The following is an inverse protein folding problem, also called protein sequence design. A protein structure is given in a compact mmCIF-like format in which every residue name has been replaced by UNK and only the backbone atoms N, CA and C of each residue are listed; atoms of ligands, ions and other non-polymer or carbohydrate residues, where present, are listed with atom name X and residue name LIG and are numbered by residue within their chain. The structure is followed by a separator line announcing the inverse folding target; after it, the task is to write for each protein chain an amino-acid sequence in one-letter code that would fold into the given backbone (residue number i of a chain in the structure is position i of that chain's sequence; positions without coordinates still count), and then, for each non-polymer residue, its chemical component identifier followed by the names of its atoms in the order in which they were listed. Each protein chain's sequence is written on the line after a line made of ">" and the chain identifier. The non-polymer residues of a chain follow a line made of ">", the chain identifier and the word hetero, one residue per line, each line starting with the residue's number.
data_IF_241288673141
#
_entry.id   IF_241288673141
#
_cell.length_a   1.000
_cell.length_b   1.000
_cell.length_c   1.000
_cell.angle_alpha   90.00
_cell.angle_beta   90.00
_cell.angle_gamma   90.00
#
_symmetry.space_group_name_H-M   'P 1'
#
loop_
_entity.id
_entity.type
_entity.pdbx_description
1 polymer ?
#
# COMPACT_ATOMS: atom_id res chain seq x y z
N UNK A 1 -0.28 -10.51 8.22
CA UNK A 1 -0.17 -9.35 8.27
C UNK A 1 0.83 -9.23 9.66
N UNK A 2 1.67 -7.93 9.65
CA UNK A 2 2.09 -7.31 11.18
C UNK A 2 2.85 -6.02 10.20
N UNK A 3 1.76 -4.68 10.38
CA UNK A 3 2.57 -3.42 10.20
C UNK A 3 2.73 -3.21 11.69
N UNK A 4 3.55 -3.38 12.08
CA UNK A 4 4.04 -3.30 13.56
C UNK A 4 4.22 -2.02 13.84
N UNK A 5 4.22 -1.68 15.28
CA UNK A 5 4.64 0.07 15.48
C UNK A 5 5.97 0.68 14.76
N UNK A 6 6.81 -0.60 14.86
CA UNK A 6 7.95 0.09 14.73
C UNK A 6 8.52 0.60 12.85
N UNK A 7 7.38 -0.50 12.39
CA UNK A 7 7.43 -0.17 10.70
C UNK A 7 6.68 0.89 10.44
N UNK A 8 5.27 1.26 11.42
CA UNK A 8 4.66 2.49 11.53
C UNK A 8 5.44 3.71 11.25
N UNK A 9 6.86 4.07 12.35
CA UNK A 9 6.98 4.64 12.88
C UNK A 9 8.48 4.98 11.99
N UNK A 10 9.10 3.91 11.12
CA UNK A 10 10.00 4.18 10.15
C UNK A 10 8.95 4.67 9.01
N UNK A 11 8.23 4.13 8.26
CA UNK A 11 7.30 4.80 7.47
C UNK A 11 6.62 6.78 7.68
N UNK A 12 6.74 6.53 8.79
CA UNK A 12 6.50 7.98 9.12
C UNK A 12 7.76 8.93 9.13
N UNK A 13 8.82 8.04 9.54
CA UNK A 13 10.13 8.88 9.40
C UNK A 13 11.03 9.35 7.46
N UNK A 14 10.54 8.21 7.07
CA UNK A 14 10.40 8.03 5.61
C UNK A 14 9.73 8.89 4.52
N UNK A 15 8.68 9.53 5.58
CA UNK A 15 7.34 10.30 5.27
C UNK A 15 6.52 9.67 3.91
N UNK A 16 6.55 8.27 3.94
CA UNK A 16 5.24 7.43 3.20
C UNK A 16 3.81 7.50 3.53
N UNK A 17 3.60 7.74 4.82
CA UNK A 17 2.58 8.20 5.65
C UNK A 17 1.80 9.90 5.24
N UNK A 18 3.34 10.49 5.04
CA UNK A 18 3.21 11.67 4.56
C UNK A 18 2.04 11.60 3.21
N UNK A 19 2.88 10.87 2.14
CA UNK A 19 2.88 10.64 0.81
C UNK A 19 1.21 10.03 0.42
N UNK A 20 1.11 8.90 1.49
CA UNK A 20 -0.42 8.38 1.77
C UNK A 20 -1.60 9.65 1.81
N UNK A 21 -1.29 10.46 2.98
CA UNK A 21 -1.83 11.59 3.32
C UNK A 21 -2.71 12.99 2.14
N UNK A 22 -1.36 12.63 1.50
CA UNK A 22 -1.07 14.13 0.22
C UNK A 22 -2.02 13.60 -0.94
N UNK A 23 -2.46 12.71 -1.02
CA UNK A 23 -3.28 12.06 -2.16
C UNK A 23 -3.67 11.12 -2.06
N UNK A 24 -4.96 10.46 -0.88
CA UNK A 24 -5.46 9.58 -0.15
C UNK A 24 -6.19 9.10 -1.29
N UNK A 25 -7.17 9.93 -1.84
CA UNK A 25 -7.97 9.45 -3.08
C UNK A 25 -7.08 8.35 -4.18
N UNK A 26 -5.57 8.76 -4.71
CA UNK A 26 -5.24 8.25 -5.59
C UNK A 26 -4.98 6.81 -5.05
N UNK A 27 -4.15 6.57 -3.51
CA UNK A 27 -3.77 5.64 -3.36
C UNK A 27 -4.89 4.66 -2.51
N UNK A 28 -5.78 5.18 -2.35
CA UNK A 28 -7.28 3.78 -2.04
C UNK A 28 -7.99 3.57 -3.43
N UNK A 29 -7.71 4.34 -4.72
CA UNK A 29 -7.86 3.91 -6.17
C UNK A 29 -7.34 2.81 -6.45
N UNK A 30 -6.26 2.57 -6.39
CA UNK A 30 -5.26 1.87 -6.44
C UNK A 30 -5.38 0.33 -5.75
N UNK A 31 -5.74 0.78 -4.25
CA UNK A 31 -6.43 0.08 -3.22
C UNK A 31 -7.61 -1.17 -3.90
N UNK A 32 -8.27 -0.36 -4.22
CA UNK A 32 -9.64 -0.79 -4.72
C UNK A 32 -9.49 -1.94 -5.87
N UNK A 33 -8.53 -1.00 -6.56
CA UNK A 33 -8.63 -1.51 -8.09
C UNK A 33 -7.94 -2.98 -7.56
N UNK A 34 -6.81 -3.64 -6.87
CA UNK A 34 -6.17 -4.07 -6.62
C UNK A 34 -7.39 -5.36 -5.85
N UNK A 35 -8.01 -5.01 -5.06
CA UNK A 35 -9.23 -5.46 -4.36
C UNK A 35 -9.91 -6.45 -5.31
N UNK A 36 -10.72 -5.40 -5.99
CA UNK A 36 -11.56 -6.03 -7.21
C UNK A 36 -10.74 -6.99 -7.50
N UNK A 37 -9.21 -6.76 -8.78
CA UNK A 37 -9.00 -8.10 -8.98
C UNK A 37 -8.68 -9.08 -8.44
N UNK A 38 -8.30 -8.92 -7.31
CA UNK A 38 -8.16 -9.94 -6.56
C UNK A 38 -9.66 -10.38 -6.06
N UNK A 39 -11.31 -10.27 -6.13
CA UNK A 39 -12.05 -10.75 -5.84
C UNK A 39 -12.16 -11.85 -7.31
N UNK A 40 -12.09 -11.17 -8.37
CA UNK A 40 -12.12 -11.48 -9.94
C UNK A 40 -12.07 -13.30 -9.82
N UNK A 41 -10.47 -13.48 -8.72
CA UNK A 41 -9.93 -14.68 -8.81
C UNK A 41 -10.22 -15.68 -7.51
N UNK A 42 -10.56 -15.15 -6.57
CA UNK A 42 -10.43 -16.08 -5.01
C UNK A 42 -11.90 -15.64 -4.38
N UNK A 43 -12.86 -15.98 -3.63
CA UNK A 43 -13.72 -16.02 -2.64
C UNK A 43 -13.14 -16.01 -1.28
N UNK A 44 -13.31 -14.61 -0.70
CA UNK A 44 -12.93 -14.67 0.91
C UNK A 44 -11.57 -13.91 0.91
N UNK A 45 -11.52 -12.61 0.21
CA UNK A 45 -9.85 -12.30 0.36
C UNK A 45 -9.93 -12.46 1.75
N UNK A 46 -8.10 -12.15 1.99
CA UNK A 46 -7.58 -11.62 3.01
C UNK A 46 -6.89 -10.21 2.80
N UNK A 47 -6.51 -9.35 3.36
CA UNK A 47 -5.73 -8.56 3.42
C UNK A 47 -4.51 -8.70 2.20
N UNK A 48 -3.55 -9.87 3.46
CA UNK A 48 -2.42 -10.33 2.66
C UNK A 48 -2.52 -10.84 1.13
N UNK A 49 -3.42 -11.04 -0.03
CA UNK A 49 -3.91 -11.19 -0.80
C UNK A 49 -3.78 -10.21 -1.74
N UNK A 50 -4.50 -9.53 -1.27
CA UNK A 50 -4.52 -7.72 -1.89
C UNK A 50 -3.56 -7.25 -1.47
N UNK A 51 -2.82 -6.74 -0.78
CA UNK A 51 -1.08 -6.73 -0.49
C UNK A 51 -0.16 -6.88 -1.49
N UNK A 52 -0.17 -8.01 -1.62
CA UNK A 52 0.49 -8.94 -3.03
C UNK A 52 0.22 -8.47 -4.27
N UNK A 53 -0.95 -7.72 -4.65
CA UNK A 53 -1.40 -7.52 -5.77
C UNK A 53 -0.83 -6.02 -5.87
N UNK A 54 -1.41 -5.59 -5.02
CA UNK A 54 -0.88 -3.97 -4.83
C UNK A 54 0.67 -3.44 -5.08
N UNK A 55 1.08 -4.65 -4.10
CA UNK A 55 3.01 -4.08 -4.11
C UNK A 55 3.23 -4.60 -6.16
N UNK A 56 2.99 -5.02 -6.80
CA UNK A 56 3.45 -5.29 -7.82
C UNK A 56 2.76 -3.76 -8.54
N UNK A 57 1.74 -3.64 -8.22
CA UNK A 57 0.87 -1.97 -9.19
C UNK A 57 1.61 -0.90 -8.48
N UNK A 58 2.06 -1.00 -7.42
CA UNK A 58 2.98 -0.07 -6.70
C UNK A 58 4.40 0.15 -7.79
N UNK A 59 5.06 -1.30 -7.78
CA UNK A 59 6.24 -1.36 -8.26
C UNK A 59 6.26 -0.58 -9.86
N UNK A 60 5.23 -0.64 -10.35
CA UNK A 60 4.97 -0.22 -12.03
C UNK A 60 4.27 1.27 -11.59
N UNK A 61 4.10 1.67 -10.29
CA UNK A 61 3.64 3.35 -10.42
C UNK A 61 4.64 4.26 -9.92
N UNK A 62 4.61 5.02 -10.90
CA UNK A 62 5.77 6.21 -11.15
C UNK A 62 6.04 7.16 -9.40
N UNK A 63 4.81 7.05 -9.45
CA UNK A 63 4.79 8.17 -8.23
C UNK A 63 5.43 7.66 -6.62
N UNK A 64 5.08 6.43 -6.23
CA UNK A 64 6.09 5.98 -5.15
C UNK A 64 7.98 5.77 -5.63
N UNK A 65 7.73 5.08 -6.85
CA UNK A 65 8.93 5.01 -6.96
C UNK A 65 10.27 6.41 -7.60
N UNK A 66 9.05 7.47 -7.82
CA UNK A 66 9.80 8.76 -7.86
C UNK A 66 9.66 9.30 -6.84
N UNK A 67 9.00 8.86 -5.68
CA UNK A 67 8.99 9.39 -4.41
C UNK A 67 10.44 8.66 -3.11
N UNK A 68 10.57 7.42 -3.47
CA UNK A 68 11.51 6.87 -2.79
C UNK A 68 12.72 7.26 -3.08
N UNK A 69 12.58 7.30 -4.56
CA UNK A 69 14.27 7.72 -5.06
C UNK A 69 14.55 9.52 -4.85
N UNK A 70 13.71 9.99 -4.72
CA UNK A 70 14.39 11.77 -4.30
C UNK A 70 14.61 11.77 -2.78
N UNK A 71 13.59 10.56 -1.65
CA UNK A 71 14.39 10.33 -0.47
C UNK A 71 15.28 9.54 -0.50
N UNK A 72 16.33 8.93 -1.57
CA UNK A 72 17.47 7.86 -1.68
C UNK A 72 16.87 6.55 -0.72
N UNK A 73 15.69 6.15 -1.01
CA UNK A 73 15.16 4.50 0.06
C UNK A 73 15.42 3.74 -1.39
N UNK A 74 16.20 3.13 -1.28
CA UNK A 74 16.33 1.88 -1.94
C UNK A 74 16.47 0.54 -2.11
N UNK A 75 15.54 0.28 -0.49
CA UNK A 75 15.21 -1.04 -0.19
C UNK A 75 13.81 -1.66 -0.70
N UNK A 76 13.72 -2.12 -1.06
CA UNK A 76 12.46 -3.26 -1.66
C UNK A 76 11.33 -3.67 -0.65
N UNK A 77 11.77 -3.48 0.72
CA UNK A 77 10.89 -3.48 1.73
C UNK A 77 9.82 -2.44 1.76
N UNK A 78 9.81 -1.08 1.27
CA UNK A 78 9.26 -0.39 1.13
C UNK A 78 8.19 0.18 0.33
N UNK A 79 8.40 -0.84 -0.66
CA UNK A 79 6.89 -1.35 -1.22
C UNK A 79 5.63 -2.18 -0.63
N UNK A 80 6.48 -3.17 -0.11
CA UNK A 80 5.53 -4.11 0.71
C UNK A 80 4.94 -3.13 2.20
N UNK A 81 6.18 -2.00 2.68
CA UNK A 81 5.39 -2.08 3.94
C UNK A 81 4.52 -0.94 3.16
N UNK A 82 4.36 -0.02 2.70
CA UNK A 82 3.66 0.82 1.87
C UNK A 82 2.21 0.42 1.81
N UNK A 83 2.48 -0.85 0.78
CA UNK A 83 1.33 -1.50 0.63
C UNK A 83 0.01 -1.94 1.97
N UNK A 84 1.35 -2.43 2.78
CA UNK A 84 0.66 -3.13 3.70
C UNK A 84 0.08 -1.60 4.63
N UNK A 85 1.01 -0.28 4.82
CA UNK A 85 -0.11 0.76 5.12
C UNK A 85 -1.32 1.40 4.34
N UNK A 86 -1.35 1.31 3.00
CA UNK A 86 -2.62 1.56 2.64
C UNK A 86 -3.85 0.59 2.76
N UNK A 87 -3.38 -1.22 2.78
CA UNK A 87 -4.91 -2.27 2.71
C UNK A 87 -4.71 -1.72 4.34
N UNK A 88 -4.15 -1.38 5.48
CA UNK A 88 -4.10 -1.17 7.13
C UNK A 88 -4.93 -0.03 7.23
N UNK A 89 -5.23 0.67 6.33
CA UNK A 89 -5.68 2.52 6.64
C UNK A 89 -7.47 1.89 5.41
N UNK A 90 -7.36 1.19 4.40
CA UNK A 90 -8.64 1.41 3.70
C UNK A 90 -9.06 -0.08 3.40
N UNK A 91 -8.59 -1.23 4.56
CA UNK A 91 -9.47 -2.57 4.76
C UNK A 91 -10.99 -2.15 5.21
N UNK A 92 -11.01 -1.67 6.19
CA UNK A 92 -12.38 -1.59 6.39
C UNK A 92 -13.07 -0.91 5.06
N UNK A 93 -12.97 0.34 4.50
CA UNK A 93 -13.97 0.42 3.26
C UNK A 93 -13.49 -0.43 2.12
N UNK A 94 -13.16 -1.14 1.85
CA UNK A 94 -12.45 -2.12 0.88
C UNK A 94 -13.31 -3.38 1.30
N UNK A 95 -13.43 -3.82 2.43
CA UNK A 95 -14.14 -5.52 2.71
C UNK A 95 -15.62 -4.66 3.51
N UNK A 96 -15.88 -3.96 3.58
CA UNK A 96 -16.99 -3.68 3.99
C UNK A 96 -17.98 -2.75 3.07
N UNK A 97 -17.74 -2.39 2.03
CA UNK A 97 -18.39 -1.69 1.27
C UNK A 97 -19.26 -2.26 0.23
#
# INVERSE_FOLDING_TARGET
>A
MALTQKKLQDLTDAGLVGLLADDEALWRAKAKHAYNATHAFIKGIRPDDVVSLLIAELEVAPELRTFLAKKKLTQKYWYQWFAELIIDRFWKDLAGG
#
